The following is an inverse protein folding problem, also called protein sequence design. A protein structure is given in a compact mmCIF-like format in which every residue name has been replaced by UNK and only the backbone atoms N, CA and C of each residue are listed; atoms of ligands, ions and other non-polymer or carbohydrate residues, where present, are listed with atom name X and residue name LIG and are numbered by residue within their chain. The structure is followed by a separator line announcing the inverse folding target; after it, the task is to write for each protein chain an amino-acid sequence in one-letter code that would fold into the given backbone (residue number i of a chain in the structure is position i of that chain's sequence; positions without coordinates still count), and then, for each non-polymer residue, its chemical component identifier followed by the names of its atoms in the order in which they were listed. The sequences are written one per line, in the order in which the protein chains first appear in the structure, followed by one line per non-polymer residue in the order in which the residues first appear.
data_IF_441523822102
#
_entry.id   IF_441523822102
#
_cell.length_a   1.000
_cell.length_b   1.000
_cell.length_c   1.000
_cell.angle_alpha   90.00
_cell.angle_beta   90.00
_cell.angle_gamma   90.00
#
_symmetry.space_group_name_H-M   'P 1'
#
loop_
_entity.id
_entity.type
_entity.pdbx_description
1 polymer ?
#
# COMPACT_ATOMS: atom_id res chain seq x y z
N UNK A 1 -12.32 23.96 -6.39
CA UNK A 1 -11.07 23.79 -5.76
C UNK A 1 -9.82 22.86 -6.35
N UNK A 2 -8.86 23.26 -7.30
CA UNK A 2 -7.87 22.20 -7.91
C UNK A 2 -6.94 21.84 -6.98
N UNK A 3 -6.56 20.60 -6.98
CA UNK A 3 -5.74 20.05 -6.09
C UNK A 3 -4.34 20.62 -6.09
N UNK A 4 -3.34 20.81 -5.33
CA UNK A 4 -1.85 21.07 -5.66
C UNK A 4 -1.16 20.10 -6.92
N UNK A 5 -0.34 20.56 -7.48
CA UNK A 5 -0.28 19.73 -8.83
C UNK A 5 1.07 18.49 -7.96
N UNK A 6 0.75 17.42 -9.01
CA UNK A 6 1.18 16.34 -8.49
C UNK A 6 0.44 15.61 -7.48
N UNK A 7 -0.81 15.93 -7.08
CA UNK A 7 -2.00 15.50 -5.62
C UNK A 7 -2.97 15.31 -6.32
N UNK A 8 -4.01 14.06 -6.03
CA UNK A 8 -5.18 13.68 -6.51
C UNK A 8 -6.00 13.29 -5.46
N UNK A 9 -6.90 13.16 -5.48
CA UNK A 9 -8.25 12.62 -4.68
C UNK A 9 -9.24 11.93 -5.36
N UNK A 10 -9.59 10.68 -4.40
CA UNK A 10 -10.84 10.07 -5.03
C UNK A 10 -11.49 9.39 -4.37
N UNK A 11 -13.08 9.48 -4.58
CA UNK A 11 -13.81 9.16 -3.63
C UNK A 11 -14.17 7.43 -4.02
N UNK A 12 -14.15 6.52 -3.27
CA UNK A 12 -14.56 5.33 -3.59
C UNK A 12 -15.37 4.52 -2.34
N UNK A 13 -16.21 4.03 -3.28
CA UNK A 13 -17.57 3.25 -1.76
C UNK A 13 -16.73 1.71 -1.48
N UNK A 14 -17.02 1.68 -0.30
CA UNK A 14 -16.55 0.67 0.76
C UNK A 14 -17.75 -0.55 0.29
N UNK A 15 -17.36 -1.75 -0.63
CA UNK A 15 -18.62 -2.74 -0.16
C UNK A 15 -18.91 -3.42 1.08
N UNK A 16 -19.53 -4.80 0.97
CA UNK A 16 -19.94 -5.12 2.28
C UNK A 16 -19.18 -6.05 3.20
N UNK A 17 -17.67 -6.46 2.33
CA UNK A 17 -16.89 -7.03 2.86
C UNK A 17 -15.60 -6.18 3.25
N UNK A 18 -15.87 -4.95 3.11
CA UNK A 18 -14.65 -4.54 3.47
C UNK A 18 -13.75 -3.44 2.55
N UNK A 19 -14.16 -4.22 1.16
CA UNK A 19 -13.20 -3.81 0.02
C UNK A 19 -13.99 -2.89 -0.60
N UNK A 20 -13.01 -2.07 -1.55
CA UNK A 20 -13.09 -0.92 -2.61
C UNK A 20 -12.41 -1.60 -3.75
N UNK A 21 -12.48 -1.18 -4.81
CA UNK A 21 -11.93 -1.00 -6.05
C UNK A 21 -10.70 0.46 -6.19
N UNK A 22 -9.16 0.27 -6.03
CA UNK A 22 -8.82 1.05 -6.37
C UNK A 22 -8.98 1.96 -8.15
N UNK A 23 -9.00 2.92 -7.79
CA UNK A 23 -9.85 3.56 -9.49
C UNK A 23 -8.67 3.15 -10.07
N UNK A 24 -9.07 3.27 -11.45
CA UNK A 24 -8.52 2.92 -12.74
C UNK A 24 -7.40 4.14 -13.36
N UNK A 25 -7.83 5.42 -12.81
CA UNK A 25 -6.46 6.44 -13.01
C UNK A 25 -5.74 6.11 -11.94
N UNK A 26 -5.87 5.99 -10.74
CA UNK A 26 -4.57 5.57 -9.87
C UNK A 26 -4.10 4.29 -9.89
N UNK A 27 -4.56 3.28 -10.37
CA UNK A 27 -3.86 2.31 -11.16
C UNK A 27 -3.05 2.54 -11.93
N UNK A 28 -3.28 3.10 -13.14
CA UNK A 28 -2.55 3.17 -14.06
C UNK A 28 -1.52 4.76 -14.02
N UNK A 29 -1.81 5.35 -12.88
CA UNK A 29 -0.42 6.29 -12.56
C UNK A 29 -0.06 5.80 -11.64
N UNK A 30 -0.22 4.83 -10.62
CA UNK A 30 0.81 4.33 -9.99
C UNK A 30 1.28 2.68 -10.21
N UNK A 31 0.95 2.47 -11.37
CA UNK A 31 1.78 1.22 -11.49
C UNK A 31 1.09 0.02 -11.30
N UNK A 32 -0.50 0.13 -10.64
CA UNK A 32 -1.30 -1.03 -10.05
C UNK A 32 -1.24 -2.09 -11.27
N UNK A 33 -1.64 -3.34 -10.83
CA UNK A 33 -1.42 -3.90 -12.23
C UNK A 33 -2.57 -5.15 -11.22
N UNK A 34 -3.76 -6.32 -11.71
CA UNK A 34 -4.13 -7.18 -11.47
C UNK A 34 -3.03 -8.27 -11.29
N UNK A 35 -2.71 -8.79 -9.72
CA UNK A 35 -2.19 -10.14 -9.38
C UNK A 35 -1.08 -9.59 -8.20
N UNK A 36 -0.60 -7.67 -8.38
CA UNK A 36 0.18 -7.32 -7.79
C UNK A 36 -0.03 -7.56 -5.92
N UNK A 37 0.67 -7.48 -5.40
CA UNK A 37 1.05 -7.15 -4.03
C UNK A 37 1.47 -6.12 -3.93
N UNK A 38 0.32 -5.18 -2.64
CA UNK A 38 0.97 -3.98 -2.06
C UNK A 38 0.69 -3.95 -0.69
N UNK A 39 1.11 -2.76 -0.17
CA UNK A 39 1.48 -3.32 1.29
C UNK A 39 0.51 -1.95 1.44
N UNK A 40 0.06 -2.01 2.74
CA UNK A 40 -1.40 -1.31 3.20
C UNK A 40 -1.07 -0.54 4.53
N UNK A 41 -0.51 0.81 4.92
CA UNK A 41 -0.04 0.86 6.21
C UNK A 41 -1.41 1.61 6.84
N UNK A 42 -1.13 1.24 8.33
CA UNK A 42 -2.32 1.66 8.91
C UNK A 42 -1.86 2.42 10.40
N UNK A 43 -2.55 3.52 10.59
CA UNK A 43 -2.07 4.46 12.12
C UNK A 43 -3.35 4.65 11.84
N UNK A 44 -3.40 4.56 13.53
CA UNK A 44 -4.80 5.00 14.38
C UNK A 44 -5.09 6.41 14.25
N UNK A 45 -4.27 7.02 14.12
CA UNK A 45 -4.38 8.56 14.12
C UNK A 45 -4.67 9.64 12.86
N UNK A 46 -4.13 8.87 12.09
CA UNK A 46 -4.23 9.11 10.64
C UNK A 46 -4.61 8.35 9.43
N UNK A 47 -4.74 6.75 9.51
CA UNK A 47 -5.77 6.41 8.59
C UNK A 47 -4.74 4.85 7.91
N UNK A 48 -5.45 5.35 6.50
CA UNK A 48 -4.89 4.19 5.86
C UNK A 48 -3.65 4.54 4.80
N UNK A 49 -2.38 4.26 4.60
CA UNK A 49 -1.78 4.92 3.25
C UNK A 49 -1.15 3.20 2.65
N UNK A 50 -1.37 4.10 1.12
CA UNK A 50 -0.54 2.38 0.57
C UNK A 50 0.67 3.61 -0.14
N UNK A 51 1.95 3.13 0.31
CA UNK A 51 3.13 3.92 -0.02
C UNK A 51 3.35 3.40 -1.88
N UNK A 52 4.39 4.31 -2.26
CA UNK A 52 4.92 3.55 -4.07
C UNK A 52 5.20 2.11 -3.87
N UNK A 53 5.25 1.04 -4.85
CA UNK A 53 5.55 0.26 -4.70
C UNK A 53 7.33 -0.07 -4.82
N UNK A 54 8.03 0.67 -5.08
CA UNK A 54 9.57 1.41 -5.47
C UNK A 54 9.52 1.20 -3.77
N UNK A 55 8.98 1.64 -2.83
CA UNK A 55 9.03 2.07 -1.59
C UNK A 55 8.60 0.89 -1.04
N UNK A 56 8.11 -0.12 -1.21
CA UNK A 56 7.42 -1.30 -0.16
C UNK A 56 8.42 -1.76 0.56
N UNK A 57 9.82 -2.61 -0.16
CA UNK A 57 11.06 -3.20 0.48
C UNK A 57 11.36 -2.33 2.06
N UNK A 58 11.95 -0.62 1.85
CA UNK A 58 12.25 -0.02 2.76
C UNK A 58 10.84 0.02 4.39
N UNK A 59 9.65 0.17 3.73
CA UNK A 59 8.90 0.01 4.68
C UNK A 59 8.56 -1.05 5.50
N UNK A 60 8.73 -2.21 4.44
CA UNK A 60 8.60 -3.70 5.15
C UNK A 60 10.06 -4.12 5.96
N UNK A 61 10.79 -3.31 5.64
CA UNK A 61 12.29 -3.52 6.23
C UNK A 61 12.05 -2.83 7.43
N UNK A 62 11.30 -1.57 7.83
CA UNK A 62 11.39 -0.61 8.84
C UNK A 62 10.34 -0.83 10.06
N UNK A 63 9.22 -1.85 9.41
CA UNK A 63 8.02 -2.74 10.05
C UNK A 63 8.31 -3.60 10.94
N UNK A 64 8.98 -4.42 10.10
CA UNK A 64 8.98 -5.88 10.40
C UNK A 64 10.37 -6.35 10.77
N UNK A 65 11.41 -5.37 10.71
CA UNK A 65 12.74 -5.71 10.55
C UNK A 65 12.65 -6.96 10.90
N UNK A 66 13.22 -7.20 12.55
CA UNK A 66 14.33 -8.34 12.61
C UNK A 66 13.08 -9.38 12.40
N UNK A 67 11.97 -9.72 12.89
CA UNK A 67 11.02 -10.55 12.47
C UNK A 67 11.16 -11.14 11.19
N UNK A 68 10.98 -10.22 10.19
CA UNK A 68 11.13 -10.42 8.75
C UNK A 68 12.54 -11.37 8.51
N UNK A 69 13.74 -11.06 9.19
CA UNK A 69 15.36 -11.44 9.61
C UNK A 69 14.44 -13.32 10.22
N UNK A 70 14.14 -12.99 11.00
CA UNK A 70 14.58 -14.35 12.00
C UNK A 70 13.30 -15.28 10.79
N UNK A 71 12.62 -14.84 10.27
CA UNK A 71 11.50 -15.67 9.79
C UNK A 71 12.77 -16.16 8.26
N UNK A 72 13.33 -15.48 7.65
CA UNK A 72 14.26 -15.88 6.21
C UNK A 72 14.99 -16.86 6.91
N UNK A 73 15.50 -16.61 8.02
CA UNK A 73 16.65 -17.48 8.59
C UNK A 73 16.11 -18.80 8.88
N UNK A 74 14.53 -19.03 9.43
CA UNK A 74 14.09 -20.16 9.80
C UNK A 74 13.49 -20.68 8.35
N UNK A 75 13.37 -20.34 7.55
CA UNK A 75 12.95 -21.07 6.38
C UNK A 75 14.30 -21.26 5.85
N UNK A 76 15.41 -21.01 5.63
CA UNK A 76 16.53 -21.23 5.27
C UNK A 76 17.62 -21.91 5.91
N UNK A 77 16.85 -22.50 7.02
CA UNK A 77 17.17 -24.27 7.86
C UNK A 77 16.35 -25.28 7.12
#
# INVERSE_FOLDING_TARGET
MSMPKGKNAWTVKIGEKGQFVIPKEARDMFGIKPGDTILVLGDEERGIAIPPKAMMNKYISMIFGEMAMEEQEEKNE
#
